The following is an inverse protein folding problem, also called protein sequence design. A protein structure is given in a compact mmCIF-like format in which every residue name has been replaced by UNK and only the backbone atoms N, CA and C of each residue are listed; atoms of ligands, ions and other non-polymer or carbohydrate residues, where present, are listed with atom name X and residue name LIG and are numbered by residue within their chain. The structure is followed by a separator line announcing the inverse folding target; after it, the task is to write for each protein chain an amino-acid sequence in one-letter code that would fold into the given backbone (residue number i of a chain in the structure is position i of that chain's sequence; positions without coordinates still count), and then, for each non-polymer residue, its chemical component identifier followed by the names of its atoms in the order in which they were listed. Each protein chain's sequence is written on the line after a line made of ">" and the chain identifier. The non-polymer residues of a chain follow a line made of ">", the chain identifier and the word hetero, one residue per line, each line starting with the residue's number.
data_IF_533067398506
#
_entry.id   IF_533067398506
#
_cell.length_a   1.000
_cell.length_b   1.000
_cell.length_c   1.000
_cell.angle_alpha   90.00
_cell.angle_beta   90.00
_cell.angle_gamma   90.00
#
_symmetry.space_group_name_H-M   'P 1'
#
loop_
_entity.id
_entity.type
_entity.pdbx_description
1 polymer ?
#
# COMPACT_ATOMS: atom_id res chain seq x y z
N UNK A 1 11.35 6.05 -2.95
CA UNK A 1 10.57 6.35 -3.47
C UNK A 1 9.75 5.85 -2.41
N UNK A 2 8.75 6.42 -1.47
CA UNK A 2 7.76 5.50 -0.54
C UNK A 2 6.56 4.74 -1.63
N UNK A 3 6.17 3.69 -0.66
CA UNK A 3 5.15 2.98 -1.44
C UNK A 3 3.74 2.91 -0.60
N UNK A 4 2.75 3.41 -1.03
CA UNK A 4 1.23 2.66 -0.39
C UNK A 4 0.78 1.90 -0.52
N UNK A 5 0.36 0.71 -0.44
CA UNK A 5 -0.23 -0.23 -0.99
C UNK A 5 -1.84 -0.14 -0.34
N UNK A 6 -2.66 -0.11 -0.99
CA UNK A 6 -4.25 0.32 -1.02
C UNK A 6 -4.92 -0.60 -1.70
N UNK A 7 -6.07 -0.86 -1.40
CA UNK A 7 -7.75 -1.30 -1.79
C UNK A 7 -8.69 -0.61 -1.85
N UNK A 8 -9.67 -0.48 -3.03
CA UNK A 8 -10.09 0.37 -3.02
C UNK A 8 -11.49 0.04 -2.11
N UNK A 9 -12.29 0.71 -1.83
CA UNK A 9 -12.73 0.85 -1.11
C UNK A 9 -12.79 0.53 0.72
N UNK A 10 -11.48 0.71 0.97
CA UNK A 10 -10.99 0.34 2.48
C UNK A 10 -10.62 2.03 3.16
N UNK A 11 -10.24 1.76 4.35
CA UNK A 11 -9.88 2.83 5.16
C UNK A 11 -8.45 3.34 4.54
N UNK A 12 -7.82 2.65 3.49
CA UNK A 12 -6.24 3.57 2.90
C UNK A 12 -6.78 4.72 2.02
N UNK A 13 -7.89 4.76 1.73
CA UNK A 13 -7.85 6.43 1.41
C UNK A 13 -7.42 7.81 2.38
N UNK A 14 -7.54 7.54 3.46
CA UNK A 14 -7.02 8.51 4.59
C UNK A 14 -5.71 8.60 4.34
N UNK A 15 -5.07 7.21 4.27
CA UNK A 15 -3.53 7.73 4.29
C UNK A 15 -2.98 8.30 3.04
N UNK A 16 -3.64 8.01 1.69
CA UNK A 16 -3.56 8.61 0.12
C UNK A 16 -3.86 10.17 0.67
N UNK A 17 -5.14 10.35 1.12
CA UNK A 17 -5.28 12.27 1.34
C UNK A 17 -4.02 12.31 2.32
N UNK A 18 -3.65 12.34 3.51
CA UNK A 18 -2.67 12.42 3.80
C UNK A 18 -1.39 13.09 3.18
N UNK A 19 -0.68 11.84 2.41
CA UNK A 19 0.29 11.91 1.50
C UNK A 19 0.21 12.91 0.97
N UNK A 20 -0.74 12.94 -0.36
CA UNK A 20 -1.14 14.34 -0.97
C UNK A 20 -1.20 15.64 -0.15
N UNK A 21 -1.98 16.07 0.96
CA UNK A 21 -2.18 16.75 1.62
C UNK A 21 -0.22 17.31 2.18
N UNK A 22 0.00 16.25 2.26
CA UNK A 22 1.44 16.97 2.61
C UNK A 22 2.80 17.12 1.52
N UNK A 23 2.22 17.02 0.26
CA UNK A 23 3.43 17.14 -0.85
C UNK A 23 4.27 16.12 -0.97
N UNK A 24 3.96 14.67 -0.50
CA UNK A 24 4.85 14.17 -0.58
C UNK A 24 4.96 12.97 -1.50
N UNK A 25 6.38 12.63 -2.14
CA UNK A 25 6.24 11.66 -3.44
C UNK A 25 6.04 10.37 -3.03
N UNK A 26 4.98 9.62 -3.16
CA UNK A 26 5.04 8.23 -3.25
C UNK A 26 4.09 7.56 -4.13
N UNK A 27 4.45 5.90 -4.43
CA UNK A 27 3.86 5.17 -5.75
C UNK A 27 2.69 4.43 -4.71
N UNK A 28 1.65 4.51 -5.37
CA UNK A 28 0.27 3.77 -5.09
C UNK A 28 0.22 2.97 -5.59
N UNK A 29 0.28 1.88 -5.00
CA UNK A 29 -0.13 0.26 -5.48
C UNK A 29 -1.40 -0.65 -5.01
N UNK A 30 -2.12 -0.52 -6.09
CA UNK A 30 -3.71 -1.86 -5.87
C UNK A 30 -3.18 -3.26 -5.22
N UNK A 31 -3.64 -3.54 -4.06
CA UNK A 31 -3.88 -5.12 -3.20
C UNK A 31 -5.17 -5.66 -3.79
N UNK A 32 -4.86 -6.37 -4.11
CA UNK A 32 -6.09 -7.51 -3.85
C UNK A 32 -6.62 -8.24 -2.83
N UNK A 33 -7.21 -7.69 -1.51
CA UNK A 33 -7.10 -8.22 -0.27
C UNK A 33 -7.87 -9.58 -0.71
N UNK A 34 -8.50 -10.09 -1.49
CA UNK A 34 -8.94 -11.48 -1.72
C UNK A 34 -7.94 -12.50 -2.34
N UNK A 35 -7.50 -12.20 -3.03
CA UNK A 35 -5.98 -13.10 -3.53
C UNK A 35 -5.09 -13.43 -2.48
N UNK A 36 -4.89 -11.73 -1.81
CA UNK A 36 -3.48 -11.37 -1.44
C UNK A 36 -2.12 -11.01 -2.15
N UNK A 37 -2.73 -10.31 -2.94
CA UNK A 37 -1.84 -10.77 -4.79
C UNK A 37 -1.65 -9.00 -5.24
N UNK A 38 -0.74 -9.00 -5.28
CA UNK A 38 -0.03 -7.18 -6.12
C UNK A 38 -0.46 -7.72 -8.25
N UNK A 39 -0.70 -6.13 -8.58
CA UNK A 39 -1.01 -6.82 -10.24
C UNK A 39 -0.24 -7.37 -10.69
N UNK A 40 1.43 -7.35 -10.25
CA UNK A 40 2.13 -8.00 -11.17
C UNK A 40 1.73 -9.57 -10.50
N UNK A 41 1.14 -10.16 -9.62
CA UNK A 41 1.31 -11.37 -9.39
C UNK A 41 2.14 -11.69 -8.13
N UNK A 42 2.75 -11.12 -7.11
CA UNK A 42 3.61 -10.99 -6.27
C UNK A 42 2.68 -11.17 -4.62
N UNK A 43 2.56 -12.21 -4.40
CA UNK A 43 1.73 -12.38 -3.05
C UNK A 43 2.59 -11.61 -2.05
N UNK A 44 1.13 -10.46 -1.36
CA UNK A 44 1.32 -9.80 -0.56
C UNK A 44 1.54 -9.81 0.92
N UNK A 45 1.34 -11.13 1.22
CA UNK A 45 2.32 -11.77 2.95
C UNK A 45 3.91 -11.36 2.72
N UNK A 46 4.36 -11.89 1.61
CA UNK A 46 5.95 -11.68 1.28
C UNK A 46 6.17 -10.18 1.51
N UNK A 47 5.39 -8.75 1.50
CA UNK A 47 5.62 -7.61 1.53
C UNK A 47 4.58 -7.31 2.99
N UNK A 48 3.73 -8.02 3.34
CA UNK A 48 2.88 -7.92 4.96
C UNK A 48 2.51 -9.02 5.54
N UNK A 49 3.04 -9.96 6.12
CA UNK A 49 3.02 -10.88 6.92
C UNK A 49 1.89 -11.27 7.70
N UNK A 50 0.67 -9.40 7.49
CA UNK A 50 -0.54 -9.28 8.21
C UNK A 50 -1.48 -9.31 7.09
N UNK A 51 -1.02 -9.00 5.96
CA UNK A 51 -2.21 -9.31 4.93
C UNK A 51 -3.45 -8.36 4.86
N UNK A 52 -3.06 -7.13 5.61
CA UNK A 52 -4.01 -5.70 5.52
C UNK A 52 -3.14 -4.60 4.82
N UNK A 53 -4.21 -3.64 4.64
CA UNK A 53 -3.86 -2.37 4.50
C UNK A 53 -4.70 -1.09 4.85
N UNK A 54 -4.16 -0.29 4.92
CA UNK A 54 -3.01 0.46 4.15
C UNK A 54 -1.78 0.41 4.96
N UNK A 55 -0.48 -0.12 3.94
CA UNK A 55 0.71 -0.47 4.08
C UNK A 55 1.71 0.61 3.53
N UNK A 56 2.39 1.65 4.61
CA UNK A 56 3.21 2.36 3.84
C UNK A 56 4.86 1.88 3.84
N UNK A 57 5.64 1.57 2.04
CA UNK A 57 6.62 0.77 2.99
C UNK A 57 7.82 2.22 2.37
N UNK A 58 8.46 2.72 3.72
CA UNK A 58 9.27 3.94 3.51
C UNK A 58 10.88 3.58 2.74
N UNK A 59 11.78 4.25 2.18
CA UNK A 59 12.86 4.27 1.62
C UNK A 59 13.47 3.67 2.58
N UNK A 60 14.04 2.45 2.76
CA UNK A 60 14.75 1.71 3.59
C UNK A 60 14.18 0.55 4.38
N UNK A 61 12.73 0.14 4.04
CA UNK A 61 12.08 -1.37 4.54
C UNK A 61 11.70 -1.18 5.84
N UNK A 62 11.54 0.12 7.12
CA UNK A 62 10.95 0.41 7.97
C UNK A 62 9.58 0.44 7.58
#
# INVERSE_FOLDING_TARGET
>A
MMKLYHSPGTYSLAAQIVLHEADLPYILLEVDLCNQSLPDGTDFHEINPKGYVPLLELQGGE
#
